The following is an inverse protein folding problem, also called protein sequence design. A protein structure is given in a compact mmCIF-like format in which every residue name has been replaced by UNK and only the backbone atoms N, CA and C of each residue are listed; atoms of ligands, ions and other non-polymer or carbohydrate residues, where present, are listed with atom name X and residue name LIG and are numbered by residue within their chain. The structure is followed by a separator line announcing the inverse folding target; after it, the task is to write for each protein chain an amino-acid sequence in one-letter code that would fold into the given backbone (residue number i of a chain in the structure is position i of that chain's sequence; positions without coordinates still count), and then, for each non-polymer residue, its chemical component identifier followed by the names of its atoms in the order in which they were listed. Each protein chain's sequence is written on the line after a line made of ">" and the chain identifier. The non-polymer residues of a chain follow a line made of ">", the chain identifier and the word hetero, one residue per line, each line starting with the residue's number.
data_IF_937552787567
#
_entry.id   IF_937552787567
#
_cell.length_a   1.000
_cell.length_b   1.000
_cell.length_c   1.000
_cell.angle_alpha   90.00
_cell.angle_beta   90.00
_cell.angle_gamma   90.00
#
_symmetry.space_group_name_H-M   'P 1'
#
loop_
_entity.id
_entity.type
_entity.pdbx_description
1 polymer ?
#
# COMPACT_ATOMS: atom_id res chain seq x y z
N UNK A 1 2.08 -32.58 53.78
CA UNK A 1 1.82 -33.26 52.96
C UNK A 1 1.63 -32.20 51.59
N UNK A 2 3.03 -32.54 50.81
CA UNK A 2 2.86 -31.51 50.11
C UNK A 2 2.18 -31.85 48.62
N UNK A 3 1.02 -31.49 47.82
CA UNK A 3 0.48 -32.04 46.84
C UNK A 3 1.08 -31.30 45.66
N UNK A 4 2.08 -32.11 45.31
CA UNK A 4 2.66 -31.97 43.96
C UNK A 4 1.73 -32.21 42.91
N UNK A 5 1.33 -31.10 42.15
CA UNK A 5 -0.07 -31.47 41.06
C UNK A 5 1.08 -31.55 40.04
N UNK A 6 0.16 -32.72 39.04
CA UNK A 6 0.91 -33.61 38.07
C UNK A 6 1.40 -32.83 37.38
N UNK A 7 2.70 -31.98 36.87
CA UNK A 7 3.25 -31.15 35.75
C UNK A 7 3.02 -32.03 34.44
N UNK A 8 1.79 -31.70 33.75
CA UNK A 8 1.58 -32.51 32.39
C UNK A 8 3.14 -32.14 31.27
N UNK A 9 3.75 -32.92 31.37
CA UNK A 9 4.32 -32.65 30.49
C UNK A 9 4.25 -32.69 28.84
N UNK A 10 3.90 -31.58 28.04
CA UNK A 10 4.09 -31.87 26.71
C UNK A 10 4.89 -32.20 25.91
N UNK A 11 4.61 -33.07 25.22
CA UNK A 11 5.77 -33.61 24.71
C UNK A 11 5.92 -32.83 23.59
N UNK A 12 7.47 -33.32 22.81
CA UNK A 12 8.32 -32.66 21.97
C UNK A 12 7.17 -31.82 20.51
N UNK A 13 7.23 -33.43 20.25
CA UNK A 13 5.73 -33.44 18.88
C UNK A 13 5.07 -32.62 19.40
N UNK A 14 3.88 -32.27 20.17
CA UNK A 14 2.74 -31.58 20.19
C UNK A 14 3.54 -29.68 20.75
N UNK A 15 4.59 -29.31 21.35
CA UNK A 15 5.16 -28.40 21.06
C UNK A 15 5.13 -27.49 20.17
N UNK A 16 5.90 -28.90 19.00
CA UNK A 16 6.63 -28.35 17.81
C UNK A 16 4.81 -27.95 16.83
N UNK A 17 3.75 -29.06 16.93
CA UNK A 17 2.30 -29.25 15.96
C UNK A 17 1.41 -27.54 16.69
N UNK A 18 1.94 -27.10 17.88
CA UNK A 18 1.13 -25.87 18.34
C UNK A 18 2.00 -24.78 18.05
N UNK A 19 3.53 -24.93 17.64
CA UNK A 19 4.04 -23.83 17.00
C UNK A 19 3.48 -23.75 15.62
N UNK A 20 3.58 -24.89 14.59
CA UNK A 20 3.22 -24.74 13.73
C UNK A 20 1.85 -24.39 13.18
N UNK A 21 0.71 -24.71 13.82
CA UNK A 21 0.01 -24.00 13.72
C UNK A 21 -0.79 -22.68 14.15
N UNK A 22 0.53 -21.96 15.51
CA UNK A 22 0.21 -20.38 15.57
C UNK A 22 0.99 -19.49 14.23
N UNK A 23 2.02 -20.29 13.70
CA UNK A 23 2.68 -19.66 12.84
C UNK A 23 1.95 -19.35 11.78
N UNK A 24 0.81 -20.52 10.93
CA UNK A 24 0.00 -20.21 10.13
C UNK A 24 -1.11 -19.36 10.37
N UNK A 25 -1.33 -19.53 11.46
CA UNK A 25 -2.70 -18.40 11.99
C UNK A 25 -2.24 -17.29 11.60
N UNK A 26 -0.66 -16.82 12.25
CA UNK A 26 -0.47 -15.37 11.83
C UNK A 26 -0.09 -15.07 10.71
N UNK A 27 0.22 -15.80 9.79
CA UNK A 27 0.20 -16.10 8.20
C UNK A 27 -0.77 -14.83 7.63
N UNK A 28 -1.90 -16.15 7.80
CA UNK A 28 -3.42 -16.47 7.22
C UNK A 28 -3.66 -14.64 7.72
N UNK A 29 -3.67 -14.16 9.11
CA UNK A 29 -3.76 -12.96 9.48
C UNK A 29 -3.53 -12.04 9.06
N UNK A 30 -2.65 -12.02 8.47
CA UNK A 30 -0.93 -11.09 7.81
C UNK A 30 -1.75 -10.85 6.19
N UNK A 31 -2.73 -11.95 5.76
CA UNK A 31 -3.21 -11.39 4.57
C UNK A 31 -3.94 -10.66 3.53
N UNK A 32 -4.11 -9.76 2.78
CA UNK A 32 -5.18 -8.54 1.90
C UNK A 32 -5.16 -9.93 1.10
N UNK A 33 -6.59 -9.90 1.09
CA UNK A 33 -7.04 -10.30 -0.42
C UNK A 33 -7.73 -9.68 -1.33
N UNK A 34 -8.25 -9.63 -2.36
CA UNK A 34 -8.82 -9.23 -3.22
C UNK A 34 -8.75 -7.12 -3.68
N UNK A 35 -7.76 -6.91 -3.22
CA UNK A 35 -7.19 -5.30 -3.52
C UNK A 35 -8.42 -5.17 -4.53
N UNK A 36 -9.15 -3.90 -4.89
CA UNK A 36 -9.94 -3.24 -5.54
C UNK A 36 -10.07 -1.87 -5.17
N UNK A 37 -11.01 -1.34 -6.80
CA UNK A 37 -11.43 0.82 -6.28
C UNK A 37 -12.49 0.12 -6.11
N UNK A 38 -13.07 0.11 -5.55
CA UNK A 38 -14.74 0.44 -5.83
C UNK A 38 -15.00 2.22 -6.13
N UNK A 39 -15.87 2.38 -7.05
CA UNK A 39 -16.93 3.49 -6.89
C UNK A 39 -17.55 3.68 -5.75
N UNK A 40 -17.08 4.59 -4.85
CA UNK A 40 -17.69 5.13 -3.69
C UNK A 40 -17.65 6.57 -4.22
N UNK A 41 -19.39 6.98 -4.19
CA UNK A 41 -20.68 8.00 -4.32
C UNK A 41 -19.76 9.27 -3.75
N UNK A 42 -19.59 10.34 -4.99
CA UNK A 42 -19.46 11.55 -4.31
C UNK A 42 -17.81 11.74 -3.38
N UNK A 43 -16.67 11.31 -3.40
CA UNK A 43 -16.14 12.49 -3.43
C UNK A 43 -16.39 13.98 -4.21
N UNK A 44 -16.79 14.69 -3.68
CA UNK A 44 -16.94 16.12 -4.11
C UNK A 44 -15.25 16.21 -4.97
N UNK A 45 -15.34 16.33 -6.55
CA UNK A 45 -13.90 16.74 -7.04
C UNK A 45 -13.63 17.71 -6.89
N UNK A 46 -13.22 17.90 -5.78
CA UNK A 46 -11.85 18.83 -5.61
C UNK A 46 -10.37 18.94 -6.25
N UNK A 47 -10.49 19.10 -7.54
CA UNK A 47 -9.28 19.34 -8.02
C UNK A 47 -8.50 20.59 -7.42
N UNK A 48 -7.28 20.51 -7.20
CA UNK A 48 -6.02 21.45 -6.41
C UNK A 48 -5.29 21.68 -7.87
N UNK A 49 -5.42 22.08 -8.81
CA UNK A 49 -4.52 22.35 -10.07
C UNK A 49 -3.37 23.49 -9.19
N UNK A 50 -2.06 22.56 -9.32
CA UNK A 50 -0.98 24.00 -8.69
C UNK A 50 0.45 23.88 -10.02
N UNK A 51 -0.05 25.40 -10.38
CA UNK A 51 0.60 25.51 -11.24
C UNK A 51 2.51 25.27 -10.96
N UNK A 52 3.02 24.85 -9.79
CA UNK A 52 4.25 24.82 -9.44
C UNK A 52 4.73 23.32 -10.07
N UNK A 53 3.55 22.81 -10.57
CA UNK A 53 4.27 21.46 -11.55
C UNK A 53 3.77 20.93 -12.67
N UNK A 54 4.60 20.56 -13.53
CA UNK A 54 4.33 20.53 -14.68
C UNK A 54 2.64 19.05 -15.26
N UNK A 55 2.97 18.36 -14.57
CA UNK A 55 1.83 17.31 -14.44
C UNK A 55 1.39 17.26 -13.28
N UNK A 56 -0.33 16.93 -13.05
CA UNK A 56 -1.54 16.49 -11.84
C UNK A 56 -1.75 15.22 -12.19
N UNK A 57 -2.24 14.31 -11.29
CA UNK A 57 -2.40 12.98 -11.67
C UNK A 57 -3.37 12.40 -10.82
N UNK A 58 -4.58 11.86 -10.81
CA UNK A 58 -5.33 11.74 -9.71
C UNK A 58 -5.33 9.69 -9.49
N UNK A 59 -5.18 9.68 -8.25
CA UNK A 59 -4.70 8.40 -7.51
C UNK A 59 -6.08 7.46 -7.88
N UNK A 60 -6.92 7.33 -6.65
CA UNK A 60 -8.39 6.65 -6.72
C UNK A 60 -8.58 7.20 -4.90
N UNK A 61 -10.25 7.13 -5.09
CA UNK A 61 -10.97 7.83 -3.85
C UNK A 61 -11.44 6.60 -2.87
N UNK A 62 -11.62 5.17 -3.09
CA UNK A 62 -11.34 4.84 -2.31
C UNK A 62 -10.63 2.86 -2.53
N UNK A 63 -10.39 2.78 -1.90
CA UNK A 63 -9.69 1.05 -1.55
C UNK A 63 -10.62 -0.07 -0.59
N UNK A 64 -10.81 -1.52 -1.35
CA UNK A 64 -11.79 -2.32 -0.84
C UNK A 64 -10.69 -3.72 -1.12
N UNK A 65 -10.72 -4.38 0.17
CA UNK A 65 -9.92 -5.74 0.20
C UNK A 65 -10.63 -6.65 1.64
N UNK A 66 -10.29 -7.69 1.50
CA UNK A 66 -10.89 -8.71 2.25
C UNK A 66 -9.71 -9.26 3.26
N UNK A 67 -9.94 -9.59 4.24
CA UNK A 67 -8.59 -10.26 5.12
C UNK A 67 -9.35 -10.19 6.86
N UNK A 68 -8.18 -11.01 8.08
CA UNK A 68 -8.71 -11.45 9.21
C UNK A 68 -7.86 -10.55 10.04
N UNK A 69 -8.25 -9.18 10.14
CA UNK A 69 -7.21 -8.09 10.73
C UNK A 69 -8.45 -7.40 11.93
N UNK A 70 -9.70 -8.10 12.40
CA UNK A 70 -10.87 -7.63 13.22
C UNK A 70 -11.47 -7.05 12.52
N UNK A 71 -12.79 -6.22 13.55
CA UNK A 71 -13.91 -5.63 13.09
C UNK A 71 -13.66 -3.73 12.47
N UNK A 72 -12.00 -3.68 13.15
CA UNK A 72 -12.25 -2.20 12.65
C UNK A 72 -10.66 -1.77 12.77
N UNK A 73 -9.78 -2.86 11.90
CA UNK A 73 -8.16 -2.47 11.90
C UNK A 73 -8.42 -1.00 11.38
N UNK A 74 -7.01 -0.36 11.32
CA UNK A 74 -6.46 1.14 11.16
C UNK A 74 -5.68 0.72 10.01
N UNK A 75 -6.04 1.55 9.28
CA UNK A 75 -4.96 1.11 7.81
C UNK A 75 -4.83 2.82 7.41
N UNK A 76 -3.19 2.51 6.81
CA UNK A 76 -2.78 3.40 6.67
C UNK A 76 -2.52 3.46 5.10
N UNK A 77 -2.49 4.67 4.17
CA UNK A 77 -1.89 4.76 2.98
C UNK A 77 -0.26 5.73 2.88
N UNK A 78 0.31 5.07 2.35
CA UNK A 78 1.57 5.97 1.91
C UNK A 78 2.25 6.53 0.72
N UNK A 79 2.35 7.00 0.59
CA UNK A 79 2.77 7.78 -1.13
C UNK A 79 3.62 8.89 -1.46
N UNK A 80 4.19 9.16 -1.90
CA UNK A 80 4.94 10.55 -2.42
C UNK A 80 4.15 11.13 -3.11
N UNK A 81 4.02 12.43 -2.75
CA UNK A 81 3.14 13.34 -3.25
C UNK A 81 3.77 14.32 -4.79
N UNK A 82 4.88 13.99 -5.22
CA UNK A 82 5.56 14.41 -6.04
C UNK A 82 6.90 13.53 -6.93
N UNK A 83 7.73 13.63 -7.50
CA UNK A 83 8.80 13.12 -7.87
C UNK A 83 9.66 12.51 -7.19
N UNK A 84 9.78 12.98 -5.74
CA UNK A 84 10.86 12.41 -4.43
C UNK A 84 10.26 10.81 -4.25
N UNK A 85 11.05 10.44 -3.80
CA UNK A 85 11.29 8.89 -3.31
C UNK A 85 10.67 8.55 -1.45
N UNK A 86 10.00 7.90 -1.46
CA UNK A 86 9.50 7.40 -0.15
C UNK A 86 10.57 6.59 0.81
N UNK A 87 11.00 7.71 1.21
CA UNK A 87 12.46 7.83 2.28
C UNK A 87 12.55 7.64 3.58
N UNK A 88 12.48 6.48 4.02
CA UNK A 88 12.50 5.83 5.32
C UNK A 88 13.68 5.81 6.44
N UNK A 89 13.78 6.65 6.80
CA UNK A 89 14.55 6.65 8.08
C UNK A 89 14.95 5.93 9.38
N UNK A 90 15.05 4.69 9.13
CA UNK A 90 15.27 4.06 10.03
C UNK A 90 15.58 4.36 11.85
N UNK A 91 16.70 5.49 11.98
CA UNK A 91 17.26 5.78 13.03
C UNK A 91 16.45 6.50 13.63
N UNK A 92 15.37 7.28 12.86
CA UNK A 92 14.58 8.49 13.50
C UNK A 92 12.81 8.00 13.42
N UNK A 93 12.80 6.95 13.33
CA UNK A 93 11.50 6.31 12.88
C UNK A 93 10.45 7.60 11.63
N UNK A 94 11.13 8.39 10.78
CA UNK A 94 10.80 8.87 10.70
C UNK A 94 10.81 8.74 9.07
N UNK A 95 9.71 9.40 7.81
CA UNK A 95 9.36 9.33 6.79
C UNK A 95 9.99 10.27 5.95
N UNK A 96 10.75 10.44 5.69
CA UNK A 96 11.73 11.68 5.12
C UNK A 96 10.60 13.02 4.60
N UNK A 97 10.36 14.14 5.16
CA UNK A 97 10.02 15.38 4.53
C UNK A 97 8.73 15.82 3.93
N UNK A 98 8.34 17.35 3.41
CA UNK A 98 6.96 17.29 3.18
C UNK A 98 6.17 17.03 2.18
N UNK A 99 6.99 16.15 1.40
CA UNK A 99 6.64 15.58 -0.20
C UNK A 99 5.98 14.39 0.07
N UNK A 100 6.19 13.51 1.65
CA UNK A 100 5.64 11.88 1.97
C UNK A 100 4.21 12.21 2.23
N UNK A 101 2.94 11.65 1.67
CA UNK A 101 1.84 11.68 2.49
C UNK A 101 1.19 10.85 3.35
N UNK A 102 1.10 11.07 4.44
CA UNK A 102 0.36 9.15 5.41
C UNK A 102 -0.87 9.59 5.69
N UNK A 103 -2.20 9.19 4.63
CA UNK A 103 -3.15 9.21 4.89
C UNK A 103 -4.12 8.15 5.88
N UNK A 104 -4.51 8.32 7.11
CA UNK A 104 -5.21 7.15 7.68
C UNK A 104 -6.73 7.17 6.77
N UNK A 105 -7.02 5.87 6.68
CA UNK A 105 -7.94 5.66 5.59
C UNK A 105 -9.38 5.35 6.37
N UNK A 106 -10.55 6.45 6.18
CA UNK A 106 -11.93 5.99 7.07
C UNK A 106 -12.75 5.00 6.64
N UNK A 107 -13.07 3.78 7.75
CA UNK A 107 -13.78 2.48 7.34
C UNK A 107 -15.19 2.92 6.97
N UNK A 108 -15.58 2.46 5.68
CA UNK A 108 -16.94 3.41 5.04
C UNK A 108 -17.95 1.78 5.68
N UNK A 109 -16.99 0.11 5.16
CA UNK A 109 -17.91 -0.80 5.36
C UNK A 109 -17.42 -1.89 5.80
N UNK A 110 -17.47 -2.53 6.65
CA UNK A 110 -16.90 -3.94 7.08
C UNK A 110 -18.40 -4.93 7.01
N UNK A 111 -17.95 -5.81 6.66
CA UNK A 111 -19.38 -6.96 5.90
C UNK A 111 -18.42 -8.52 5.61
N UNK A 112 -18.65 -9.62 6.65
CA UNK A 112 -18.10 -10.63 5.57
C UNK A 112 -16.70 -10.77 5.49
N UNK A 113 -15.50 -10.22 6.65
CA UNK A 113 -14.30 -9.71 6.00
C UNK A 113 -13.69 -8.84 4.92
N UNK A 114 -14.69 -8.66 4.29
CA UNK A 114 -14.31 -7.74 3.46
C UNK A 114 -14.86 -5.64 4.08
N UNK A 115 -13.39 -5.29 3.41
CA UNK A 115 -13.20 -3.75 4.52
C UNK A 115 -13.69 -2.98 3.10
N UNK A 116 -14.15 -1.96 3.33
CA UNK A 116 -14.27 -0.60 2.31
C UNK A 116 -13.86 0.51 3.00
N UNK A 117 -12.75 1.06 2.79
CA UNK A 117 -12.53 2.28 3.01
C UNK A 117 -12.43 3.88 2.12
N UNK A 118 -12.82 4.29 2.35
CA UNK A 118 -13.23 5.78 1.85
C UNK A 118 -11.47 6.59 2.16
N UNK A 119 -11.35 7.44 0.80
CA UNK A 119 -10.48 8.50 0.92
C UNK A 119 -11.07 10.15 0.93
N UNK A 120 -11.52 10.56 2.72
CA UNK A 120 -11.88 11.70 2.45
C UNK A 120 -11.61 13.11 1.77
N UNK A 121 -10.53 13.18 1.16
CA UNK A 121 -10.12 14.03 0.23
C UNK A 121 -9.77 13.83 -0.63
N UNK A 122 -9.77 13.74 -2.07
CA UNK A 122 -9.13 13.28 -2.92
C UNK A 122 -7.26 13.91 -3.15
N UNK A 123 -6.83 12.35 -3.44
CA UNK A 123 -5.41 12.16 -3.45
C UNK A 123 -5.07 12.44 -5.07
N UNK A 124 -4.00 13.48 -5.11
CA UNK A 124 -3.31 14.21 -5.84
C UNK A 124 -2.18 13.65 -6.16
N UNK A 125 -0.98 13.65 -6.75
CA UNK A 125 0.20 13.60 -7.10
C UNK A 125 0.63 14.53 -8.26
N UNK A 126 1.97 14.78 -8.25
CA UNK A 126 2.34 15.91 -8.98
C UNK A 126 3.87 14.96 -9.77
N UNK A 127 3.96 15.75 -10.64
CA UNK A 127 5.09 15.29 -11.53
C UNK A 127 6.02 16.53 -12.50
N UNK A 128 6.77 16.87 -11.96
CA UNK A 128 7.72 18.04 -13.47
C UNK A 128 8.28 17.06 -14.17
N UNK A 129 8.30 16.00 -14.43
CA UNK A 129 9.03 14.93 -15.67
C UNK A 129 8.35 15.77 -16.99
N UNK A 130 9.03 15.12 -18.17
CA UNK A 130 8.85 15.55 -19.57
C UNK A 130 7.67 14.71 -19.90
N UNK A 131 7.54 13.57 -18.96
CA UNK A 131 6.43 12.16 -19.17
C UNK A 131 4.97 13.05 -18.88
N UNK A 132 4.14 12.71 -19.84
CA UNK A 132 2.59 13.00 -19.51
C UNK A 132 1.87 11.60 -18.78
N UNK A 133 3.24 10.78 -18.73
CA UNK A 133 2.98 9.31 -17.79
C UNK A 133 3.91 9.10 -16.48
N UNK A 134 2.92 8.60 -15.57
CA UNK A 134 3.82 8.31 -14.47
C UNK A 134 3.38 6.57 -14.10
N UNK A 135 4.30 6.53 -12.98
CA UNK A 135 4.29 4.85 -12.63
C UNK A 135 4.68 5.44 -10.70
N UNK A 136 3.75 5.04 -10.01
CA UNK A 136 3.60 5.38 -8.65
C UNK A 136 3.52 4.45 -7.59
N UNK A 137 3.97 3.86 -6.78
CA UNK A 137 4.33 3.00 -5.46
C UNK A 137 3.15 4.22 -4.66
N UNK A 138 1.95 2.96 -4.05
CA UNK A 138 1.58 3.45 -2.65
C UNK A 138 1.45 2.05 -1.86
N UNK A 139 1.92 2.32 -1.08
CA UNK A 139 2.05 1.48 0.04
C UNK A 139 0.64 1.44 0.94
N UNK A 140 0.40 0.16 1.21
CA UNK A 140 -1.18 0.08 1.85
C UNK A 140 -0.80 -0.84 3.42
N UNK A 141 -0.61 -0.16 4.52
CA UNK A 141 -0.63 -0.97 5.90
C UNK A 141 -1.61 -1.07 6.50
N UNK A 142 -2.34 -2.36 7.35
CA UNK A 142 -3.04 -2.41 7.74
C UNK A 142 -2.67 -3.20 9.37
N UNK A 143 -3.30 -2.59 10.02
CA UNK A 143 -2.88 -2.61 11.75
C UNK A 143 -4.33 -3.21 11.72
N UNK A 144 -4.43 -4.68 12.36
CA UNK A 144 -5.14 -5.58 13.17
C UNK A 144 -4.96 -5.61 14.38
N UNK A 145 -5.87 -6.12 15.35
CA UNK A 145 -5.33 -6.60 17.04
C UNK A 145 -4.46 -7.01 16.95
N UNK A 146 -4.05 -7.55 16.10
CA UNK A 146 -2.91 -8.56 16.27
C UNK A 146 -2.10 -9.22 15.12
N UNK A 147 -2.23 -8.31 13.84
CA UNK A 147 -1.59 -8.70 12.79
C UNK A 147 -1.52 -7.71 12.26
N UNK A 148 -0.77 -7.50 11.15
CA UNK A 148 -0.13 -6.75 10.28
C UNK A 148 0.12 -6.84 8.98
N UNK A 149 -0.66 -6.37 7.69
CA UNK A 149 -0.99 -6.22 6.85
C UNK A 149 -0.21 -5.49 5.30
N UNK A 150 0.86 -6.00 4.79
CA UNK A 150 1.63 -5.00 3.42
C UNK A 150 0.97 -4.99 2.56
N UNK A 151 0.84 -4.28 1.63
CA UNK A 151 0.26 -4.31 -0.02
C UNK A 151 0.94 -3.02 -0.24
N UNK A 152 1.56 -3.12 -1.65
CA UNK A 152 1.83 -2.19 -2.83
C UNK A 152 1.33 -2.02 -3.88
N UNK A 153 0.20 -0.95 -3.82
CA UNK A 153 -0.45 -0.54 -5.24
C UNK A 153 0.44 -0.03 -6.21
N UNK A 154 0.95 -0.44 -6.63
CA UNK A 154 1.61 0.81 -8.19
C UNK A 154 0.39 0.71 -8.86
N UNK A 155 0.62 2.32 -9.19
CA UNK A 155 -0.48 2.62 -10.16
C UNK A 155 0.57 3.39 -11.26
N UNK A 156 0.14 3.08 -13.19
CA UNK A 156 0.56 4.21 -14.02
C UNK A 156 -0.43 4.57 -14.31
N UNK A 157 -0.29 5.85 -14.31
CA UNK A 157 -1.24 6.68 -14.48
C UNK A 157 -0.74 7.91 -15.90
N UNK A 158 -1.50 8.78 -16.56
CA UNK A 158 -1.72 9.61 -17.42
C UNK A 158 -2.00 10.65 -16.89
N UNK A 159 -1.38 11.63 -17.18
CA UNK A 159 -1.23 13.12 -16.47
C UNK A 159 -3.06 13.81 -16.52
N UNK A 160 -3.70 14.31 -15.69
CA UNK A 160 -5.40 14.30 -15.85
C UNK A 160 -5.05 16.25 -16.15
N UNK A 161 -3.88 16.88 -15.55
CA UNK A 161 -3.80 18.24 -15.93
C UNK A 161 -2.04 18.70 -16.19
N UNK A 162 -2.38 19.66 -17.16
CA UNK A 162 -0.68 20.14 -17.39
C UNK A 162 -0.75 21.98 -17.02
N UNK A 163 0.55 22.16 -16.40
CA UNK A 163 0.45 23.33 -16.17
C UNK A 163 1.29 23.52 -17.63
N UNK A 164 0.98 24.79 -18.58
CA UNK A 164 1.66 25.03 -19.50
C UNK A 164 3.12 26.10 -19.41
N UNK A 165 3.99 26.43 -20.04
CA UNK A 165 4.62 27.57 -20.08
C UNK A 165 4.17 29.04 -19.37
N UNK A 166 2.91 29.82 -19.99
CA UNK A 166 2.40 30.31 -19.72
C UNK A 166 1.45 30.40 -18.12
N UNK A 167 1.72 29.25 -17.61
CA UNK A 167 0.94 29.55 -16.38
C UNK A 167 -0.77 28.61 -16.23
N UNK A 168 -0.95 28.58 -17.52
CA UNK A 168 -2.52 27.87 -17.56
C UNK A 168 -2.10 26.52 -17.60
N UNK A 169 -3.25 26.29 -16.47
CA UNK A 169 -3.81 24.32 -16.37
C UNK A 169 -4.92 24.02 -17.36
N UNK A 170 -4.79 22.79 -18.27
CA UNK A 170 -5.44 22.52 -18.25
C UNK A 170 -5.70 21.15 -17.58
N UNK A 171 -6.95 21.20 -17.63
CA UNK A 171 -7.64 20.07 -16.89
C UNK A 171 -8.63 18.80 -17.85
N UNK A 172 -8.02 17.16 -18.02
CA UNK A 172 -8.96 16.45 -18.38
C UNK A 172 -9.35 15.81 -16.94
N UNK A 173 -10.67 15.73 -16.99
CA UNK A 173 -11.06 14.66 -15.98
C UNK A 173 -11.35 13.26 -16.31
N UNK A 174 -10.89 12.53 -15.32
CA UNK A 174 -10.26 11.23 -15.06
C UNK A 174 -12.07 10.81 -15.85
N UNK A 175 -11.53 9.62 -16.53
CA UNK A 175 -12.54 9.26 -17.19
C UNK A 175 -13.72 9.85 -17.96
N UNK A 176 -13.32 10.67 -18.38
CA UNK A 176 -14.02 11.57 -19.33
C UNK A 176 -13.44 11.73 -20.53
N UNK A 177 -14.46 12.00 -22.07
CA UNK A 177 -13.71 12.71 -23.51
C UNK A 177 -14.25 11.20 -24.30
N UNK A 178 -13.54 11.40 -25.31
CA UNK A 178 -13.41 10.10 -26.01
C UNK A 178 -11.91 9.31 -25.58
N UNK A 179 -12.81 8.28 -25.60
CA UNK A 179 -11.36 7.10 -25.07
C UNK A 179 -10.34 7.05 -23.74
N UNK A 180 -11.02 7.63 -22.60
CA UNK A 180 -10.63 8.15 -21.44
C UNK A 180 -9.19 7.43 -21.19
N UNK A 181 -7.82 7.19 -20.68
CA UNK A 181 -6.84 6.96 -20.55
C UNK A 181 -7.57 5.96 -18.89
N UNK A 182 -7.84 4.82 -18.65
CA UNK A 182 -8.03 4.39 -17.55
C UNK A 182 -6.21 3.67 -16.88
N UNK A 183 -6.62 4.25 -15.65
CA UNK A 183 -5.44 3.75 -14.75
C UNK A 183 -5.26 2.49 -14.64
N UNK A 184 -3.83 1.83 -14.40
CA UNK A 184 -4.10 0.57 -14.22
C UNK A 184 -2.91 0.40 -13.38
N UNK A 185 -3.73 -0.72 -11.82
CA UNK A 185 -2.79 -0.84 -10.38
C UNK A 185 -2.17 -2.13 -10.93
N UNK A 186 -0.99 -2.45 -10.43
CA UNK A 186 -0.55 -3.62 -9.83
C UNK A 186 -0.69 -3.60 -8.69
N UNK A 187 -1.38 -4.99 -7.69
CA UNK A 187 -1.80 -4.85 -6.45
C UNK A 187 -0.63 -5.94 -6.11
N UNK A 188 0.40 -5.87 -5.16
CA UNK A 188 1.59 -6.75 -4.83
C UNK A 188 1.06 -6.92 -3.58
N UNK A 189 0.70 -8.07 -2.65
CA UNK A 189 0.60 -8.23 -1.12
C UNK A 189 1.37 -8.80 -0.61
N UNK A 190 2.56 -8.32 0.68
CA UNK A 190 3.96 -8.71 0.70
C UNK A 190 4.96 -9.20 -0.26
N UNK A 191 4.96 -7.86 -1.12
CA UNK A 191 5.90 -7.80 -2.17
C UNK A 191 7.45 -8.48 -2.20
N UNK A 192 7.90 -9.09 -3.16
CA UNK A 192 9.61 -9.40 -3.02
C UNK A 192 10.01 -8.35 -3.49
N UNK A 193 11.38 -8.35 -3.57
CA UNK A 193 11.74 -7.13 -4.59
C UNK A 193 11.47 -7.47 -6.22
N UNK A 194 11.66 -9.10 -6.46
CA UNK A 194 11.64 -9.42 -7.69
C UNK A 194 10.53 -9.13 -8.51
N UNK A 195 9.45 -9.23 -7.80
CA UNK A 195 8.06 -8.93 -7.77
C UNK A 195 7.32 -7.09 -8.25
N UNK A 196 8.71 -6.35 -7.52
CA UNK A 196 8.28 -4.87 -7.76
C UNK A 196 8.89 -3.92 -9.21
N UNK A 197 10.35 -5.16 -9.00
CA UNK A 197 11.47 -4.76 -10.22
C UNK A 197 10.63 -5.13 -11.46
N UNK A 198 9.64 -6.07 -11.86
CA UNK A 198 9.29 -6.43 -13.02
C UNK A 198 8.37 -5.68 -13.67
N UNK A 199 8.86 -5.27 -14.96
CA UNK A 199 8.13 -4.70 -15.89
C UNK A 199 7.00 -4.71 -16.02
N UNK A 200 5.99 -3.71 -16.18
CA UNK A 200 4.45 -3.16 -16.56
C UNK A 200 4.36 -2.86 -17.65
N UNK A 201 3.55 -3.64 -18.18
CA UNK A 201 3.25 -3.26 -19.93
C UNK A 201 1.55 -2.86 -19.22
N UNK A 202 1.71 -1.56 -19.80
CA UNK A 202 0.27 -0.67 -20.04
C UNK A 202 -0.55 -1.21 -21.16
N UNK A 203 -1.77 -2.01 -21.32
CA UNK A 203 -2.52 -1.77 -21.84
C UNK A 203 -2.88 -1.31 -23.14
N UNK A 204 -3.01 -0.24 -22.68
CA UNK A 204 -3.77 1.08 -23.54
C UNK A 204 -2.67 1.62 -24.85
N UNK A 205 -1.45 1.88 -24.07
CA UNK A 205 -0.41 2.59 -25.62
C UNK A 205 0.60 1.46 -25.55
N UNK A 206 0.38 0.23 -24.58
CA UNK A 206 1.66 -0.69 -25.02
C UNK A 206 3.07 -0.37 -24.46
N UNK A 207 3.09 0.72 -23.68
CA UNK A 207 4.38 1.38 -23.27
C UNK A 207 4.80 0.67 -21.79
N UNK A 208 5.94 0.49 -21.47
CA UNK A 208 6.44 -0.06 -20.57
C UNK A 208 7.24 0.20 -19.18
N UNK A 209 6.82 0.16 -17.93
CA UNK A 209 7.20 1.08 -17.04
C UNK A 209 7.66 0.00 -15.91
N UNK A 210 8.49 0.60 -15.21
CA UNK A 210 9.38 -0.02 -14.09
C UNK A 210 9.57 0.60 -13.40
N UNK A 211 9.51 -0.17 -11.62
CA UNK A 211 10.25 1.25 -10.87
C UNK A 211 11.75 1.16 -10.54
N UNK A 212 12.35 2.29 -10.24
CA UNK A 212 13.68 2.27 -9.97
C UNK A 212 13.90 1.54 -8.88
N UNK A 213 15.42 1.07 -9.00
CA UNK A 213 15.73 0.00 -7.89
C UNK A 213 15.89 0.54 -6.83
N UNK A 214 16.19 2.05 -6.65
CA UNK A 214 16.00 2.47 -5.41
C UNK A 214 14.50 2.85 -4.57
N UNK A 215 13.73 3.10 -5.32
CA UNK A 215 12.29 2.89 -4.79
C UNK A 215 12.05 2.09 -4.67
N UNK A 216 12.42 0.53 -5.01
CA UNK A 216 12.18 -0.74 -4.53
C UNK A 216 12.69 -0.59 -3.07
N UNK A 217 14.37 -0.73 -3.36
CA UNK A 217 14.73 -0.93 -2.05
C UNK A 217 14.38 0.50 -0.63
N UNK A 218 13.46 1.30 -0.89
CA UNK A 218 13.12 2.09 -0.04
C UNK A 218 11.79 1.33 0.48
N UNK A 219 10.82 1.07 -0.76
CA UNK A 219 10.01 -0.18 -0.26
C UNK A 219 10.00 -1.57 0.60
N UNK A 220 10.59 -1.74 0.44
CA UNK A 220 11.42 -3.22 0.89
C UNK A 220 12.10 -3.16 2.13
N UNK A 221 12.50 -1.58 2.68
CA UNK A 221 13.26 -1.54 4.00
C UNK A 221 12.14 -0.85 4.99
N UNK A 222 11.03 -0.38 3.77
CA UNK A 222 10.05 -0.14 4.98
C UNK A 222 9.00 -1.08 5.37
N UNK A 223 9.35 -2.30 4.80
CA UNK A 223 8.40 -3.69 4.66
C UNK A 223 9.31 -4.22 6.15
N UNK A 224 10.22 -4.56 5.82
CA UNK A 224 11.20 -4.60 7.36
C UNK A 224 10.83 -3.85 8.30
N UNK A 225 11.13 -2.73 8.48
CA UNK A 225 10.19 -1.45 9.53
C UNK A 225 9.07 -1.86 10.30
N UNK A 226 7.89 -2.10 9.08
CA UNK A 226 6.91 -2.57 10.07
C UNK A 226 7.19 -3.57 10.56
N UNK A 227 7.71 -4.78 10.02
CA UNK A 227 7.69 -6.23 10.63
C UNK A 227 8.63 -5.89 12.18
N UNK A 228 9.52 -5.40 11.99
CA UNK A 228 10.44 -5.21 13.61
C UNK A 228 9.64 -4.76 14.56
N UNK A 229 8.76 -3.65 14.42
CA UNK A 229 7.93 -2.99 15.35
C UNK A 229 6.55 -4.35 15.98
N UNK A 230 6.50 -5.42 15.24
CA UNK A 230 5.64 -6.36 15.74
C UNK A 230 6.33 -7.31 17.12
N UNK A 231 5.51 -8.12 17.78
CA UNK A 231 6.28 -8.44 19.19
C UNK A 231 7.44 -9.95 18.75
N UNK A 232 8.34 -9.78 18.75
CA UNK A 232 9.36 -11.09 18.46
C UNK A 232 8.48 -12.22 17.81
N UNK A 233 7.80 -12.78 18.23
CA UNK A 233 7.53 -13.90 18.24
C UNK A 233 6.75 -13.96 16.60
N UNK A 234 5.93 -12.58 16.63
CA UNK A 234 4.59 -12.36 15.54
C UNK A 234 6.09 -12.25 14.20
N UNK A 235 6.92 -11.05 14.57
CA UNK A 235 8.31 -10.48 13.75
C UNK A 235 8.51 -11.71 13.14
N UNK A 236 9.03 -12.78 13.87
CA UNK A 236 9.95 -14.08 13.59
C UNK A 236 9.42 -14.77 12.41
N UNK A 237 7.67 -15.04 12.75
CA UNK A 237 7.36 -16.05 11.15
C UNK A 237 6.75 -15.24 10.44
N UNK A 238 6.96 -13.63 10.28
CA UNK A 238 6.47 -12.86 9.18
C UNK A 238 8.34 -12.64 8.24
N UNK A 239 9.28 -12.47 9.29
CA UNK A 239 10.09 -12.46 8.58
C UNK A 239 10.47 -13.39 7.82
N UNK A 240 10.47 -14.70 8.50
CA UNK A 240 10.71 -16.27 7.73
C UNK A 240 9.37 -16.45 6.59
N UNK A 241 8.20 -15.42 6.25
CA UNK A 241 7.63 -16.40 5.59
C UNK A 241 7.91 -14.73 4.14
N UNK A 242 8.13 -13.42 4.81
CA UNK A 242 8.11 -12.33 4.10
C UNK A 242 9.40 -11.33 3.90
N UNK A 243 10.64 -11.97 4.46
CA UNK A 243 11.21 -10.70 4.19
C UNK A 243 12.44 -12.13 4.43
N UNK A 244 12.48 -13.11 3.02
CA UNK A 244 13.96 -13.76 2.23
C UNK A 244 14.43 -12.99 2.01
N UNK A 245 15.90 -13.10 1.97
CA UNK A 245 16.88 -12.13 1.27
C UNK A 245 16.75 -12.31 -0.54
#
# INVERSE_FOLDING_TARGET
>A
MSLSGPTIGISPDLKEFINIMHKKRYIRKSRIENIHFPLVGQSTMSWKLRGDYKHGFYAFSSIAFEGEFGSNPDVFMIFSKNDSLIEFNSKEHSLNDDDLTVVKLKQNIFKNNKYKYGIEKELNYYSNSESEYDIRPFIIVVFGEVSLGFATVTLINKSSSTANSNGFIEGIMPGTGVNPFQPQARKLVWPTGKDLLRTLKEPQTGRSFRLDKEQVDNILNLKKYFVNLLEPNIAKVLKEEYITE
#
